data_IF_992188627712
#
_entry.id   IF_992188627712
#
_cell.length_a   1.000
_cell.length_b   1.000
_cell.length_c   1.000
_cell.angle_alpha   90.00
_cell.angle_beta   90.00
_cell.angle_gamma   90.00
#
_symmetry.space_group_name_H-M   'P 1'
#
loop_
_entity.id
_entity.type
_entity.pdbx_description
1 polymer ?
#
# COMPACT_ATOMS: atom_id res chain seq x y z
N UNK A 1 16.86 -13.13 11.98
CA UNK A 1 16.83 -11.54 12.27
C UNK A 1 15.65 -11.78 13.72
N UNK A 2 15.93 -10.21 14.80
CA UNK A 2 14.86 -10.47 15.79
C UNK A 2 13.08 -10.58 15.71
N UNK A 3 12.44 -11.04 14.48
CA UNK A 3 10.84 -10.57 13.98
C UNK A 3 10.98 -9.65 15.06
N UNK A 4 11.59 -8.42 14.21
CA UNK A 4 10.92 -6.89 14.93
C UNK A 4 10.40 -6.22 13.66
N UNK A 5 9.99 -5.32 13.86
CA UNK A 5 9.22 -4.20 13.04
C UNK A 5 9.92 -3.11 12.32
N UNK A 6 9.55 -3.19 11.07
CA UNK A 6 10.53 -1.96 10.37
C UNK A 6 10.00 -0.15 10.68
N UNK A 7 9.44 -0.34 11.66
CA UNK A 7 8.68 1.08 12.69
C UNK A 7 8.13 0.86 13.93
N UNK A 8 8.45 1.52 14.75
CA UNK A 8 7.94 1.66 15.60
C UNK A 8 6.95 3.08 15.74
N UNK A 9 7.36 4.03 15.60
CA UNK A 9 6.29 4.68 16.15
C UNK A 9 6.44 6.42 14.86
N UNK A 10 7.39 6.03 13.86
CA UNK A 10 7.63 6.90 12.65
C UNK A 10 6.87 7.16 11.23
N UNK A 11 6.20 5.65 11.57
CA UNK A 11 5.48 5.18 10.26
C UNK A 11 6.49 4.65 8.90
N UNK A 12 6.34 4.55 7.62
CA UNK A 12 6.34 4.30 6.60
C UNK A 12 6.93 5.37 6.02
N UNK A 13 6.42 6.83 5.75
CA UNK A 13 6.52 7.34 4.73
C UNK A 13 6.76 6.74 3.32
N UNK A 14 7.95 7.67 2.30
CA UNK A 14 8.51 7.13 1.56
C UNK A 14 10.00 6.51 1.89
N UNK A 15 10.63 6.43 3.00
CA UNK A 15 11.78 6.50 3.65
C UNK A 15 11.85 5.17 3.85
N UNK A 16 10.91 4.26 4.24
CA UNK A 16 10.69 3.10 4.74
C UNK A 16 10.04 1.93 3.60
N UNK A 17 9.67 2.42 2.49
CA UNK A 17 8.29 1.81 1.53
C UNK A 17 9.03 0.72 1.17
N UNK A 18 10.39 0.51 0.86
CA UNK A 18 10.20 -0.95 0.27
C UNK A 18 11.00 -1.84 1.34
N UNK A 19 10.69 -1.60 2.15
CA UNK A 19 10.06 -3.13 3.42
C UNK A 19 9.12 -3.39 3.38
N UNK A 20 8.24 -2.90 3.26
CA UNK A 20 6.58 -3.40 3.23
C UNK A 20 5.91 -4.36 2.71
N UNK A 21 6.60 -5.00 1.59
CA UNK A 21 6.62 -6.17 1.43
C UNK A 21 7.13 -7.32 1.88
N UNK A 22 8.24 -7.37 2.74
CA UNK A 22 9.19 -7.76 3.58
C UNK A 22 8.24 -8.05 4.82
N UNK A 23 7.53 -6.64 5.53
CA UNK A 23 6.76 -6.79 6.75
C UNK A 23 5.18 -7.30 6.35
N UNK A 24 5.20 -7.27 5.47
CA UNK A 24 3.71 -7.10 5.48
C UNK A 24 2.92 -8.50 4.11
N UNK A 25 3.85 -8.55 3.43
CA UNK A 25 3.83 -9.48 2.09
C UNK A 25 2.67 -9.68 1.34
N UNK A 26 1.39 -10.66 1.79
CA UNK A 26 -0.12 -10.34 0.96
C UNK A 26 -0.92 -9.63 1.85
N UNK A 27 -0.82 -9.14 2.82
CA UNK A 27 -1.72 -8.51 3.61
C UNK A 27 -1.54 -6.71 2.92
N UNK A 28 -0.74 -6.37 1.97
CA UNK A 28 -0.18 -5.70 0.94
C UNK A 28 -1.44 -5.54 -0.08
N UNK A 29 -2.09 -6.58 -0.16
CA UNK A 29 -3.01 -6.42 -1.33
C UNK A 29 -4.62 -5.65 -0.62
N UNK A 30 -4.71 -6.13 1.06
CA UNK A 30 -6.33 -5.26 1.26
C UNK A 30 -5.50 -4.40 1.68
N UNK A 31 -4.30 -3.83 2.17
CA UNK A 31 -4.11 -2.43 2.07
C UNK A 31 -4.79 -1.37 0.85
N UNK A 32 -4.34 -1.93 -0.50
CA UNK A 32 -4.44 -1.80 -1.84
C UNK A 32 -5.71 -1.11 -1.59
N UNK A 33 -6.79 -2.64 -1.43
CA UNK A 33 -7.89 -2.37 -1.96
C UNK A 33 -8.61 -1.39 -1.26
N UNK A 34 -8.24 -1.53 0.09
CA UNK A 34 -8.95 -0.14 0.61
C UNK A 34 -8.37 1.28 0.49
N UNK A 35 -7.06 1.44 0.36
CA UNK A 35 -6.81 2.42 -0.36
C UNK A 35 -7.47 2.83 -1.49
N UNK A 36 -7.62 1.73 -2.67
CA UNK A 36 -8.56 2.49 -3.78
C UNK A 36 -9.81 3.00 -3.81
N UNK A 37 -10.50 1.91 -2.74
CA UNK A 37 -12.23 2.39 -2.46
C UNK A 37 -11.77 3.45 -1.35
N UNK A 38 -10.90 4.36 -0.51
CA UNK A 38 -11.37 5.73 -0.40
C UNK A 38 -10.77 6.86 -1.20
N UNK A 39 -9.75 6.11 -1.81
CA UNK A 39 -8.94 7.34 -2.70
C UNK A 39 -8.49 6.82 -4.74
N UNK A 40 -9.99 6.59 -4.57
CA UNK A 40 -9.90 6.05 -6.62
C UNK A 40 -8.94 6.93 -7.03
N UNK A 41 -8.87 8.10 -7.23
CA UNK A 41 -8.25 8.53 -7.85
C UNK A 41 -6.98 9.30 -7.49
N UNK A 42 -6.56 8.30 -6.45
CA UNK A 42 -5.01 8.56 -5.76
C UNK A 42 -4.44 9.78 -5.68
N UNK A 43 -4.88 10.95 -5.26
CA UNK A 43 -4.74 12.46 -4.64
C UNK A 43 -4.14 11.86 -3.29
N UNK A 44 -4.57 11.23 -2.64
CA UNK A 44 -3.84 11.67 -1.03
C UNK A 44 -2.76 10.34 -0.89
N UNK A 45 -1.52 11.68 -1.34
CA UNK A 45 0.04 11.33 -0.94
C UNK A 45 0.06 10.04 -1.87
N UNK A 46 0.39 10.31 -3.30
CA UNK A 46 0.54 9.48 -4.12
C UNK A 46 2.00 8.40 -3.79
N UNK A 47 2.27 7.45 -4.19
CA UNK A 47 3.56 6.77 -4.29
C UNK A 47 3.81 6.74 -2.09
N UNK A 48 3.52 7.16 -1.46
CA UNK A 48 3.66 6.60 -0.21
C UNK A 48 3.27 5.76 0.54
N UNK A 49 2.91 5.09 1.25
CA UNK A 49 3.03 3.87 2.37
C UNK A 49 2.31 2.75 1.64
N UNK A 50 1.94 2.57 0.77
CA UNK A 50 1.72 1.28 -0.19
C UNK A 50 2.12 1.35 -1.41
N UNK A 51 3.07 0.14 -1.21
CA UNK A 51 3.36 0.35 -2.80
C UNK A 51 2.55 -0.20 -4.30
N UNK A 52 3.14 -0.10 -5.18
CA UNK A 52 2.58 -0.55 -6.20
C UNK A 52 1.00 0.52 -6.80
N UNK A 53 0.96 1.29 -6.08
CA UNK A 53 -0.58 2.30 -6.01
C UNK A 53 -0.09 2.94 -7.22
N UNK A 54 0.01 2.87 -8.39
CA UNK A 54 -0.05 3.87 -10.03
C UNK A 54 -1.98 4.23 -9.93
N UNK A 55 -1.97 5.56 -10.35
CA UNK A 55 -3.14 6.16 -10.58
C UNK A 55 -3.84 5.58 -11.27
N UNK A 56 -5.55 5.11 -10.52
CA UNK A 56 -6.47 4.68 -11.53
C UNK A 56 -6.44 4.65 -13.27
N UNK A 57 -6.13 3.95 -13.59
CA UNK A 57 -7.03 3.92 -14.88
C UNK A 57 -8.03 2.89 -14.80
N UNK A 58 -9.30 3.34 -14.90
CA UNK A 58 -10.05 3.18 -15.00
C UNK A 58 -10.50 1.39 -15.02
N UNK A 59 -10.40 0.63 -13.12
CA UNK A 59 -10.85 -1.02 -13.41
C UNK A 59 -12.28 -1.27 -13.37
N UNK A 60 -12.82 -0.38 -13.88
CA UNK A 60 -14.58 -0.64 -13.57
C UNK A 60 -15.06 -2.27 -14.18
N UNK A 61 -13.62 -3.45 -14.68
CA UNK A 61 -13.91 -4.46 -14.78
C UNK A 61 -13.61 -5.54 -13.93
N UNK A 62 -12.63 -5.37 -13.07
CA UNK A 62 -12.28 -6.55 -12.63
C UNK A 62 -13.01 -7.13 -11.17
N UNK A 63 -14.27 -7.04 -11.83
CA UNK A 63 -15.50 -8.25 -10.94
C UNK A 63 -14.37 -9.33 -10.45
N UNK A 64 -15.02 -9.57 -9.05
CA UNK A 64 -14.67 -10.76 -8.78
C UNK A 64 -14.93 -12.15 -9.68
N UNK A 65 -13.69 -12.21 -9.78
CA UNK A 65 -13.55 -14.16 -9.83
C UNK A 65 -12.85 -14.90 -9.27
#
# INVERSE_FOLDING_TARGET
AMEGTCSGEHGIGLGKLRYMEAEHGTALDIMRDIKELFDPNNIMNPGKLIPGVLAAVSKIGRQYR
#
